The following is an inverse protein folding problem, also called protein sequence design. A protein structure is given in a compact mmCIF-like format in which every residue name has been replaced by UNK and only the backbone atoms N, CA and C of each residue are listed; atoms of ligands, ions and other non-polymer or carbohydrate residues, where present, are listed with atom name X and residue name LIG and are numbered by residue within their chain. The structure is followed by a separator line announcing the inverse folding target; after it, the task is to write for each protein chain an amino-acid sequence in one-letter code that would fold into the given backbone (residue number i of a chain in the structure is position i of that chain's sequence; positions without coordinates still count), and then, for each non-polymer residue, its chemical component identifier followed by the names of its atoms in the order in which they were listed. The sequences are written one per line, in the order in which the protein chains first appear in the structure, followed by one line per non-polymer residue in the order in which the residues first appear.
data_IF_735683140949
#
_entry.id   IF_735683140949
#
_cell.length_a   1.000
_cell.length_b   1.000
_cell.length_c   1.000
_cell.angle_alpha   90.00
_cell.angle_beta   90.00
_cell.angle_gamma   90.00
#
_symmetry.space_group_name_H-M   'P 1'
#
loop_
_entity.id
_entity.type
_entity.pdbx_description
1 polymer ?
#
# COMPACT_ATOMS: atom_id res chain seq x y z
N UNK A 1 0.75 -5.21 28.72
CA UNK A 1 -0.91 -4.30 28.84
C UNK A 1 -0.50 -3.40 29.67
N UNK A 2 -0.34 -3.49 30.39
CA UNK A 2 -0.45 -2.44 31.53
C UNK A 2 0.55 -1.27 31.18
N UNK A 3 1.68 -1.58 30.85
CA UNK A 3 2.86 -0.29 30.72
C UNK A 3 2.72 -0.20 29.07
N UNK A 4 2.31 -0.54 28.02
CA UNK A 4 1.92 -0.07 26.53
C UNK A 4 0.37 1.65 26.95
N UNK A 5 -0.39 1.03 28.29
CA UNK A 5 -1.47 2.31 28.05
C UNK A 5 -0.97 2.94 28.63
N UNK A 6 0.34 2.85 29.47
CA UNK A 6 0.59 4.29 30.83
C UNK A 6 1.65 4.97 30.03
N UNK A 7 1.83 4.18 28.58
CA UNK A 7 3.16 5.22 27.69
C UNK A 7 1.66 6.14 26.91
N UNK A 8 1.03 5.76 26.41
CA UNK A 8 -0.12 6.50 25.38
C UNK A 8 -0.87 7.10 26.62
N UNK A 9 -1.05 7.08 27.66
CA UNK A 9 -1.61 7.99 28.73
C UNK A 9 -0.65 9.08 29.08
N UNK A 10 0.89 8.78 29.22
CA UNK A 10 1.80 9.59 30.06
C UNK A 10 2.01 10.83 28.37
N UNK A 11 2.25 10.41 27.04
CA UNK A 11 1.98 11.06 26.07
C UNK A 11 1.07 11.72 26.25
N UNK A 12 -0.41 11.64 26.54
CA UNK A 12 -1.46 12.63 27.25
C UNK A 12 -1.51 13.35 27.79
N UNK A 13 -0.69 13.47 28.85
CA UNK A 13 -0.78 14.13 29.84
C UNK A 13 0.34 15.00 30.01
N UNK A 14 1.06 15.25 29.30
CA UNK A 14 1.83 16.11 28.94
C UNK A 14 1.86 17.68 28.61
N UNK A 15 0.87 17.99 28.18
CA UNK A 15 -0.35 19.37 27.92
C UNK A 15 -1.30 19.69 28.80
N UNK A 16 -1.36 19.82 29.77
CA UNK A 16 -2.83 20.19 30.56
C UNK A 16 -1.73 20.96 31.94
N UNK A 17 -1.42 21.66 31.07
CA UNK A 17 -0.87 22.75 32.58
C UNK A 17 -1.08 24.24 31.74
N UNK A 18 -1.84 24.71 32.30
CA UNK A 18 -1.94 26.47 32.64
C UNK A 18 -2.44 26.88 31.18
N UNK A 19 -3.56 27.20 31.28
CA UNK A 19 -4.23 28.61 30.59
C UNK A 19 -5.63 29.13 31.10
N UNK A 20 -5.16 29.39 32.21
CA UNK A 20 -6.33 30.35 33.14
C UNK A 20 -6.12 32.11 32.18
N UNK A 21 -6.51 31.88 31.04
CA UNK A 21 -6.26 33.44 30.36
C UNK A 21 -7.81 34.03 30.44
N UNK A 22 -7.66 35.22 30.54
CA UNK A 22 -8.84 35.91 30.36
C UNK A 22 -9.57 35.54 29.14
N UNK A 23 -11.24 35.59 29.13
CA UNK A 23 -11.64 35.68 27.96
C UNK A 23 -11.83 36.87 26.50
N UNK A 24 -11.25 36.46 26.34
CA UNK A 24 -11.98 37.32 24.62
C UNK A 24 -12.42 36.50 23.77
N UNK A 25 -13.58 37.34 23.65
CA UNK A 25 -14.82 36.41 22.71
C UNK A 25 -14.05 36.26 21.32
N UNK A 26 -13.07 35.20 21.46
CA UNK A 26 -12.98 35.02 19.99
C UNK A 26 -13.81 34.33 19.03
N UNK A 27 -14.77 35.41 18.52
CA UNK A 27 -15.54 35.03 16.79
C UNK A 27 -15.33 32.94 17.22
N UNK A 28 -16.51 32.19 17.11
CA UNK A 28 -16.24 30.55 17.16
C UNK A 28 -16.09 30.67 15.34
N UNK A 29 -14.97 29.95 14.98
CA UNK A 29 -15.05 29.37 13.77
C UNK A 29 -16.25 28.73 13.41
N UNK A 30 -16.92 28.86 12.48
CA UNK A 30 -17.94 28.16 11.88
C UNK A 30 -17.93 27.35 11.48
N UNK A 31 -18.45 25.57 10.88
CA UNK A 31 -18.01 24.95 10.35
C UNK A 31 -18.09 25.04 8.97
N UNK A 32 -17.30 24.43 7.81
CA UNK A 32 -16.98 25.02 6.52
C UNK A 32 -16.72 23.58 5.76
N UNK A 33 -17.95 23.48 4.55
CA UNK A 33 -17.81 22.57 4.11
C UNK A 33 -17.38 22.71 2.65
N UNK A 34 -16.37 21.89 1.76
CA UNK A 34 -15.62 22.23 0.64
C UNK A 34 -15.71 21.10 -0.34
N UNK A 35 -16.78 20.86 -0.86
CA UNK A 35 -17.16 19.70 -1.76
C UNK A 35 -15.98 20.04 -2.70
N UNK A 36 -15.45 18.38 -3.51
CA UNK A 36 -14.60 18.41 -4.79
C UNK A 36 -15.10 17.28 -5.57
N UNK A 37 -14.34 17.04 -6.28
CA UNK A 37 -14.47 15.84 -6.99
C UNK A 37 -14.12 15.73 -8.64
N UNK A 38 -14.21 14.78 -9.17
CA UNK A 38 -14.29 14.74 -10.48
C UNK A 38 -15.08 13.42 -11.46
N UNK A 39 -15.52 13.54 -12.47
CA UNK A 39 -15.88 12.41 -13.22
C UNK A 39 -14.44 11.87 -13.92
N UNK A 40 -14.10 10.48 -13.84
CA UNK A 40 -12.66 9.84 -14.62
C UNK A 40 -13.23 8.93 -15.33
N UNK A 41 -13.12 8.69 -16.95
CA UNK A 41 -12.81 7.68 -17.60
C UNK A 41 -11.72 7.37 -18.16
N UNK A 42 -11.17 5.84 -18.14
CA UNK A 42 -10.15 5.23 -18.33
C UNK A 42 -10.34 4.64 -19.84
N UNK A 43 -10.02 4.43 -21.02
CA UNK A 43 -9.95 3.21 -21.91
C UNK A 43 -8.10 2.75 -21.63
N UNK A 44 -8.45 1.27 -21.58
CA UNK A 44 -7.03 0.70 -21.95
C UNK A 44 -7.84 -0.56 -22.72
N UNK A 45 -6.41 -0.87 -23.05
CA UNK A 45 -5.98 -1.92 -24.27
C UNK A 45 -4.75 -2.94 -23.43
N UNK A 46 -5.09 -4.18 -23.44
CA UNK A 46 -4.09 -4.86 -23.25
C UNK A 46 -3.36 -5.97 -23.99
N UNK A 47 -2.06 -6.31 -24.74
CA UNK A 47 -1.86 -6.95 -25.65
C UNK A 47 -1.95 -8.55 -25.08
N UNK A 48 -2.17 -9.07 -23.82
CA UNK A 48 -2.52 -10.36 -22.97
C UNK A 48 -2.55 -10.46 -21.96
N UNK A 49 -3.11 -11.39 -20.96
CA UNK A 49 -3.61 -11.45 -19.87
C UNK A 49 -3.01 -11.00 -18.86
N UNK A 50 -3.54 -10.28 -17.38
CA UNK A 50 -2.56 -10.15 -16.34
C UNK A 50 -2.97 -10.70 -15.05
N UNK A 51 -2.24 -10.27 -14.10
CA UNK A 51 -3.08 -10.25 -13.06
C UNK A 51 -3.23 -9.33 -12.90
N UNK A 52 -4.84 -8.63 -12.21
CA UNK A 52 -5.47 -7.37 -12.04
C UNK A 52 -6.58 -7.48 -11.58
N UNK A 53 -6.95 -6.72 -10.94
CA UNK A 53 -7.76 -6.08 -9.73
C UNK A 53 -8.79 -5.18 -10.67
N UNK A 54 -10.28 -4.99 -9.76
CA UNK A 54 -10.83 -3.78 -9.85
C UNK A 54 -10.99 -3.52 -11.50
N UNK A 55 -11.63 -4.90 -11.83
CA UNK A 55 -12.15 -4.82 -13.38
C UNK A 55 -10.84 -4.45 -14.25
N UNK A 56 -9.61 -4.69 -14.50
CA UNK A 56 -8.93 -4.23 -15.16
C UNK A 56 -8.11 -2.76 -14.85
N UNK A 57 -8.60 -1.63 -13.44
CA UNK A 57 -8.30 -0.59 -13.37
C UNK A 57 -7.07 -0.75 -13.03
N UNK A 58 -6.35 -1.87 -11.82
CA UNK A 58 -5.19 -2.71 -11.40
C UNK A 58 -4.70 -3.34 -12.56
N UNK A 59 -3.53 -3.17 -13.64
CA UNK A 59 -2.47 -3.91 -13.74
C UNK A 59 -1.61 -4.47 -13.18
N UNK A 60 -1.24 -5.40 -12.46
CA UNK A 60 -0.14 -5.94 -11.87
C UNK A 60 0.68 -6.31 -12.38
N UNK A 61 1.01 -7.06 -13.37
CA UNK A 61 1.81 -7.81 -14.03
C UNK A 61 1.45 -9.16 -15.32
N UNK A 62 1.96 -9.07 -16.44
CA UNK A 62 1.41 -10.09 -17.23
C UNK A 62 1.52 -11.37 -16.60
N UNK A 63 0.16 -12.38 -16.73
CA UNK A 63 0.45 -14.13 -16.61
C UNK A 63 1.50 -14.56 -16.76
N UNK A 64 2.05 -15.34 -16.58
CA UNK A 64 3.25 -16.51 -17.08
C UNK A 64 2.35 -17.02 -18.45
N UNK A 65 3.33 -17.89 -19.01
CA UNK A 65 2.68 -19.03 -20.26
C UNK A 65 1.89 -20.04 -19.76
N UNK A 66 1.34 -20.24 -20.75
CA UNK A 66 0.45 -21.25 -20.32
C UNK A 66 0.05 -22.56 -21.84
N UNK A 67 1.11 -22.55 -22.04
CA UNK A 67 0.83 -23.38 -23.05
C UNK A 67 0.30 -24.89 -23.62
N UNK A 68 -0.90 -24.69 -24.14
CA UNK A 68 -1.44 -25.77 -24.90
C UNK A 68 -0.26 -27.35 -25.46
N UNK A 69 -0.93 -28.20 -25.56
CA UNK A 69 0.06 -29.14 -26.20
C UNK A 69 0.46 -28.75 -27.44
N UNK A 70 -0.38 -27.84 -28.14
CA UNK A 70 0.21 -27.46 -29.74
C UNK A 70 1.14 -26.77 -29.48
N UNK A 71 1.92 -25.76 -28.22
CA UNK A 71 2.76 -24.96 -28.26
C UNK A 71 1.96 -23.62 -28.04
N UNK A 72 0.25 -23.59 -28.68
CA UNK A 72 -0.03 -21.89 -28.20
C UNK A 72 -0.38 -21.20 -26.70
N UNK A 73 0.52 -20.13 -26.29
CA UNK A 73 0.04 -19.26 -25.19
C UNK A 73 -1.34 -18.61 -24.79
N UNK A 74 -2.01 -19.93 -24.07
CA UNK A 74 -3.37 -19.26 -23.52
C UNK A 74 -3.79 -18.30 -22.98
N UNK A 75 -2.36 -17.76 -22.20
CA UNK A 75 -2.58 -16.41 -21.94
C UNK A 75 -2.13 -14.98 -23.02
N UNK A 76 -1.35 -14.90 -24.08
CA UNK A 76 -1.23 -14.79 -25.16
C UNK A 76 -2.79 -14.12 -25.81
N UNK A 77 -3.56 -13.44 -24.89
CA UNK A 77 -5.02 -12.97 -25.24
C UNK A 77 -5.56 -11.59 -24.97
N UNK A 78 -5.71 -10.59 -26.15
CA UNK A 78 -5.57 -9.39 -25.95
C UNK A 78 -7.06 -8.98 -25.33
N UNK A 79 -7.12 -7.65 -24.75
CA UNK A 79 -8.60 -7.11 -24.32
C UNK A 79 -8.34 -5.96 -24.12
N UNK A 80 -9.04 -5.18 -23.73
CA UNK A 80 -9.92 -4.00 -23.86
C UNK A 80 -10.89 -3.58 -23.05
N UNK A 81 -10.76 -2.42 -22.08
CA UNK A 81 -11.80 -1.94 -21.43
C UNK A 81 -12.44 -0.56 -21.06
N UNK A 82 -13.37 -0.15 -20.81
CA UNK A 82 -13.70 1.28 -20.58
C UNK A 82 -14.32 1.39 -19.40
N UNK A 83 -14.12 2.16 -18.10
CA UNK A 83 -13.70 2.31 -16.64
C UNK A 83 -14.11 3.57 -16.21
N UNK A 84 -15.42 3.85 -15.89
CA UNK A 84 -15.50 5.27 -14.79
C UNK A 84 -15.78 5.05 -13.69
N UNK A 85 -14.96 3.97 -12.72
CA UNK A 85 -15.22 3.56 -11.10
C UNK A 85 -14.44 4.04 -10.67
N UNK A 86 -13.53 4.89 -11.14
CA UNK A 86 -12.54 6.15 -10.33
C UNK A 86 -13.20 7.10 -10.29
N UNK A 87 -14.11 7.69 -10.69
CA UNK A 87 -14.84 8.97 -10.66
C UNK A 87 -14.96 9.12 -8.81
N UNK A 88 -14.85 10.29 -8.18
CA UNK A 88 -14.48 10.72 -7.33
C UNK A 88 -15.24 11.97 -6.61
N UNK A 89 -15.68 11.76 -5.21
CA UNK A 89 -16.54 12.55 -4.65
C UNK A 89 -15.74 12.64 -2.87
N UNK A 90 -15.50 14.34 -2.85
CA UNK A 90 -14.83 14.62 -1.89
C UNK A 90 -15.35 15.55 -0.53
N UNK A 91 -15.50 15.38 0.57
CA UNK A 91 -15.96 16.49 1.02
C UNK A 91 -14.74 17.33 1.97
N UNK A 92 -13.74 18.51 2.07
CA UNK A 92 -13.12 18.88 3.00
C UNK A 92 -14.04 19.59 3.87
N UNK A 93 -13.69 18.87 5.57
CA UNK A 93 -14.33 20.13 6.88
C UNK A 93 -13.34 20.58 7.02
N UNK A 94 -13.87 22.27 7.74
CA UNK A 94 -13.07 22.79 8.52
C UNK A 94 -13.86 22.88 10.07
N UNK A 95 -14.04 23.07 11.24
CA UNK A 95 -14.50 22.77 12.33
C UNK A 95 -13.66 24.37 13.23
N UNK A 96 -14.49 23.78 14.18
CA UNK A 96 -13.78 25.22 15.41
C UNK A 96 -12.84 24.94 15.78
N UNK A 97 -11.81 25.58 16.49
CA UNK A 97 -10.49 25.31 17.40
C UNK A 97 -10.84 24.18 18.65
N UNK A 98 -10.11 23.17 18.43
CA UNK A 98 -9.89 21.86 19.19
C UNK A 98 -8.61 22.02 20.50
N UNK A 99 -9.04 22.17 21.65
CA UNK A 99 -7.71 22.31 22.16
C UNK A 99 -6.45 23.07 21.70
N UNK A 100 -6.56 24.21 21.05
CA UNK A 100 -5.66 24.90 20.66
C UNK A 100 -5.36 24.24 19.43
N UNK A 101 -5.63 23.61 18.88
CA UNK A 101 -5.82 23.28 17.08
C UNK A 101 -6.31 23.43 16.38
N UNK A 102 -6.34 23.59 15.17
CA UNK A 102 -7.32 24.10 14.28
C UNK A 102 -7.57 22.54 13.93
N UNK A 103 -8.88 22.20 14.03
CA UNK A 103 -10.02 21.16 13.46
C UNK A 103 -9.85 20.88 12.12
N UNK A 104 -10.00 19.32 12.02
CA UNK A 104 -10.12 19.48 10.18
C UNK A 104 -11.05 18.04 9.70
N UNK A 105 -11.92 17.14 9.26
CA UNK A 105 -11.92 16.32 8.86
C UNK A 105 -11.98 16.11 7.26
N UNK A 106 -12.10 15.13 6.56
CA UNK A 106 -11.94 14.44 5.11
C UNK A 106 -12.86 13.54 4.98
N UNK A 107 -13.44 13.47 4.13
CA UNK A 107 -14.59 12.26 3.74
C UNK A 107 -14.34 12.34 1.96
N UNK A 108 -14.11 11.11 1.70
CA UNK A 108 -13.22 10.77 0.11
C UNK A 108 -14.28 9.25 -0.49
N UNK A 109 -14.63 9.10 -1.09
CA UNK A 109 -15.27 7.76 -2.36
C UNK A 109 -14.86 8.12 -3.69
N UNK A 110 -14.71 6.87 -4.21
CA UNK A 110 -15.16 6.20 -5.05
C UNK A 110 -16.17 5.11 -5.93
N UNK A 111 -15.92 4.54 -7.01
CA UNK A 111 -16.94 3.32 -7.34
C UNK A 111 -16.15 2.18 -7.50
N UNK A 112 -14.95 2.03 -6.70
CA UNK A 112 -14.15 0.76 -7.24
C UNK A 112 -14.04 0.13 -6.26
N UNK A 113 -15.29 0.22 -5.77
CA UNK A 113 -15.77 -1.16 -4.03
C UNK A 113 -16.08 -2.37 -5.60
N UNK A 114 -15.78 -3.64 -5.16
CA UNK A 114 -16.55 -4.58 -5.86
C UNK A 114 -17.16 -5.64 -4.61
N UNK A 115 -18.56 -5.89 -5.39
CA UNK A 115 -19.67 -7.50 -5.29
C UNK A 115 -19.51 -8.15 -6.26
N UNK A 116 -19.85 -9.62 -6.28
CA UNK A 116 -19.73 -10.39 -6.99
C UNK A 116 -20.46 -10.18 -8.17
N UNK A 117 -20.80 -9.00 -8.68
CA UNK A 117 -21.59 -8.85 -9.89
C UNK A 117 -21.16 -6.99 -10.07
N UNK A 118 -21.39 -6.43 -9.40
CA UNK A 118 -21.53 -4.84 -9.49
C UNK A 118 -20.01 -4.17 -8.92
N UNK A 119 -20.13 -2.79 -9.14
CA UNK A 119 -19.41 -1.85 -9.00
C UNK A 119 -19.90 -1.08 -7.55
N UNK A 120 -19.27 -0.84 -6.21
CA UNK A 120 -20.11 -0.21 -4.90
C UNK A 120 -19.06 0.80 -4.62
N UNK A 121 -19.62 1.73 -4.23
CA UNK A 121 -19.25 3.07 -3.36
C UNK A 121 -18.60 2.56 -2.11
N UNK A 122 -17.38 2.82 -2.18
CA UNK A 122 -16.29 2.66 -1.20
C UNK A 122 -15.28 3.75 -0.82
N UNK A 123 -15.50 3.86 0.67
CA UNK A 123 -14.82 5.02 1.63
C UNK A 123 -12.95 4.25 1.02
N UNK A 124 -12.30 5.72 0.81
CA UNK A 124 -10.96 5.69 0.02
C UNK A 124 -10.25 6.73 1.35
N UNK A 125 -10.90 7.61 1.98
CA UNK A 125 -10.26 8.70 3.06
C UNK A 125 -12.01 8.93 4.44
N UNK A 126 -11.20 8.78 5.56
CA UNK A 126 -12.60 9.12 6.40
C UNK A 126 -11.52 9.17 7.76
N UNK A 127 -11.00 10.44 7.95
CA UNK A 127 -9.86 11.09 8.83
C UNK A 127 -10.98 12.56 9.49
N UNK A 128 -10.30 12.59 11.17
CA UNK A 128 -10.35 13.18 11.44
C UNK A 128 -8.70 13.95 12.19
N UNK A 129 -8.11 15.59 11.82
CA UNK A 129 -7.52 15.73 12.09
C UNK A 129 -7.17 17.57 13.16
N UNK A 130 -6.33 17.20 14.40
CA UNK A 130 -6.38 18.29 15.21
C UNK A 130 -4.65 18.55 14.76
N UNK A 131 -4.36 20.31 14.24
CA UNK A 131 -3.40 20.68 13.98
C UNK A 131 -2.71 21.86 14.89
N UNK A 132 -1.87 21.48 15.55
CA UNK A 132 -1.22 22.55 16.38
C UNK A 132 -0.04 23.17 15.32
N UNK A 133 0.56 24.40 15.70
CA UNK A 133 1.73 24.67 15.03
C UNK A 133 3.27 24.25 14.70
N UNK A 134 3.10 23.33 15.25
CA UNK A 134 4.25 22.40 15.61
C UNK A 134 3.77 20.30 15.02
N UNK A 135 2.66 19.91 16.25
CA UNK A 135 2.21 19.02 16.31
C UNK A 135 0.72 18.85 15.18
N UNK A 136 1.19 17.94 14.66
CA UNK A 136 -0.50 17.26 14.25
C UNK A 136 -0.97 15.90 14.92
N UNK A 137 -2.05 15.19 15.03
CA UNK A 137 -2.80 13.76 15.12
C UNK A 137 -3.88 13.77 14.07
N UNK A 138 -3.53 12.66 13.67
CA UNK A 138 -4.74 12.26 12.97
C UNK A 138 -5.33 10.88 12.98
N UNK A 139 -6.96 10.93 13.03
CA UNK A 139 -7.12 9.57 13.36
C UNK A 139 -8.34 9.10 12.28
N UNK A 140 -8.38 8.48 12.13
CA UNK A 140 -9.21 7.98 10.99
C UNK A 140 -8.28 6.67 9.50
N UNK A 141 -8.85 6.71 9.05
CA UNK A 141 -8.36 6.36 7.26
C UNK A 141 -8.27 6.63 6.39
N UNK A 142 -6.84 6.43 6.04
CA UNK A 142 -6.23 7.31 4.70
C UNK A 142 -5.03 6.52 4.42
N UNK A 143 -4.12 7.45 3.58
CA UNK A 143 -3.03 6.83 3.12
C UNK A 143 -2.29 5.92 3.79
N UNK A 144 -1.27 4.97 3.92
CA UNK A 144 -0.91 4.11 4.09
C UNK A 144 0.80 5.17 4.54
N UNK A 145 1.46 5.20 5.76
CA UNK A 145 2.44 6.28 5.44
C UNK A 145 3.63 5.91 4.92
N UNK A 146 3.97 4.68 4.67
CA UNK A 146 4.73 4.15 3.09
C UNK A 146 4.29 4.76 1.81
N UNK A 147 3.16 4.95 1.47
CA UNK A 147 2.62 5.27 0.33
C UNK A 147 2.82 7.16 0.51
N UNK A 148 2.78 7.60 1.76
CA UNK A 148 3.27 9.11 1.74
C UNK A 148 2.93 10.17 0.97
N UNK A 149 3.74 11.18 0.68
CA UNK A 149 2.95 12.41 -0.05
C UNK A 149 4.14 12.56 -1.36
N UNK A 150 4.77 11.30 -1.49
CA UNK A 150 5.78 11.66 -2.85
C UNK A 150 4.88 9.94 -3.78
N UNK A 151 4.50 9.88 -4.86
CA UNK A 151 3.77 9.34 -5.81
C UNK A 151 4.16 9.26 -7.54
N UNK A 152 4.89 8.88 -8.23
CA UNK A 152 4.23 8.71 -9.60
C UNK A 152 3.26 9.23 -10.00
N UNK A 153 3.85 10.32 -11.37
CA UNK A 153 3.14 11.56 -12.11
C UNK A 153 2.05 10.58 -13.29
N UNK A 154 2.01 9.69 -12.77
CA UNK A 154 1.92 8.90 -13.71
C UNK A 154 -0.12 9.00 -14.49
N UNK A 155 -0.94 8.55 -15.52
CA UNK A 155 -1.95 9.26 -15.96
C UNK A 155 -3.04 8.13 -15.26
N UNK A 156 -2.90 7.16 -14.97
CA UNK A 156 -3.86 5.99 -13.94
C UNK A 156 -2.99 5.69 -12.76
N UNK A 157 -3.51 5.88 -11.80
CA UNK A 157 -2.60 5.68 -10.56
C UNK A 157 -2.24 4.18 -10.32
N UNK A 158 -2.88 3.65 -11.07
CA UNK A 158 -2.27 2.03 -11.22
C UNK A 158 -1.32 1.92 -11.80
N UNK A 159 -0.99 2.42 -12.36
CA UNK A 159 0.34 2.25 -13.61
C UNK A 159 1.89 2.57 -12.08
N UNK A 160 2.01 3.04 -11.27
CA UNK A 160 2.80 3.44 -10.12
C UNK A 160 2.45 2.13 -9.32
N UNK A 161 1.57 0.73 -9.22
CA UNK A 161 1.57 -0.52 -8.78
C UNK A 161 1.74 -1.77 -9.70
N UNK A 162 2.46 -2.77 -8.76
CA UNK A 162 2.92 -2.89 -7.53
C UNK A 162 4.70 -2.52 -7.03
N UNK A 163 5.02 -1.17 -7.63
CA UNK A 163 6.25 -0.40 -7.73
C UNK A 163 5.99 0.17 -6.69
N UNK A 164 4.97 0.56 -5.97
CA UNK A 164 5.18 1.28 -4.59
C UNK A 164 4.20 0.49 -3.73
N UNK A 165 4.40 0.97 -2.09
CA UNK A 165 3.75 1.08 -0.90
C UNK A 165 2.00 1.46 -1.74
N UNK A 166 0.80 0.60 -1.94
CA UNK A 166 -0.46 1.24 -2.24
C UNK A 166 -1.26 0.50 -1.35
N UNK A 167 -1.68 1.16 -0.17
CA UNK A 167 -2.77 0.57 0.17
C UNK A 167 -3.29 2.09 1.00
N UNK A 168 -4.69 1.60 1.81
CA UNK A 168 -5.31 2.45 2.52
C UNK A 168 -5.60 1.85 3.95
N UNK A 169 -5.49 2.54 5.32
CA UNK A 169 -5.62 2.04 5.98
C UNK A 169 -6.16 2.86 7.70
N UNK A 170 -7.14 2.05 8.77
CA UNK A 170 -7.36 3.31 9.98
C UNK A 170 -5.97 3.01 10.59
N UNK A 171 -6.00 4.18 11.00
CA UNK A 171 -4.23 4.63 11.34
C UNK A 171 -4.85 5.70 13.22
N UNK A 172 -3.66 5.75 13.82
CA UNK A 172 -4.10 7.02 14.32
C UNK A 172 -2.37 7.38 14.20
N UNK A 173 -2.02 8.59 13.62
CA UNK A 173 -0.86 9.48 13.28
C UNK A 173 -0.60 10.81 14.14
N UNK A 174 0.41 10.42 14.31
CA UNK A 174 1.57 12.03 15.23
C UNK A 174 2.91 12.24 14.25
N UNK A 175 2.13 13.53 13.89
CA UNK A 175 3.38 14.36 12.74
C UNK A 175 4.12 15.51 13.84
N UNK A 176 5.39 15.49 14.23
CA UNK A 176 6.19 16.40 15.16
C UNK A 176 6.62 17.79 13.70
N UNK A 177 7.06 19.17 13.43
CA UNK A 177 7.44 19.40 12.79
C UNK A 177 8.40 20.64 13.39
N UNK A 178 9.97 20.98 12.77
CA UNK A 178 10.55 21.81 12.69
C UNK A 178 11.14 22.27 12.18
N UNK A 179 11.15 23.25 11.62
CA UNK A 179 11.70 23.75 10.63
C UNK A 179 11.55 23.42 9.19
N UNK A 180 12.24 22.71 8.36
CA UNK A 180 12.05 21.77 7.33
C UNK A 180 12.18 20.66 7.57
N UNK A 181 11.98 20.07 8.72
CA UNK A 181 12.17 18.41 9.48
C UNK A 181 10.66 18.29 9.75
N UNK A 182 10.17 16.80 8.94
CA UNK A 182 9.02 16.14 9.84
C UNK A 182 9.14 14.92 10.44
N UNK A 183 9.22 14.82 11.80
CA UNK A 183 8.94 13.78 11.96
C UNK A 183 7.26 13.21 12.20
N UNK A 184 7.57 11.49 11.96
CA UNK A 184 6.08 10.96 11.98
C UNK A 184 6.42 10.01 12.53
N UNK A 185 4.87 9.10 13.05
CA UNK A 185 4.85 8.04 13.87
C UNK A 185 3.53 7.64 13.80
N UNK A 186 3.02 6.67 13.47
CA UNK A 186 1.76 5.62 12.98
C UNK A 186 1.74 4.39 13.73
N UNK A 187 0.51 4.34 14.30
CA UNK A 187 0.11 2.88 14.12
C UNK A 187 -1.60 2.39 13.75
N UNK A 188 -1.48 1.56 12.87
CA UNK A 188 -2.78 1.26 11.98
C UNK A 188 -3.17 -0.02 11.57
N UNK A 189 -4.07 -0.46 11.32
CA UNK A 189 -4.70 -1.97 10.89
C UNK A 189 -4.84 -2.25 9.43
N UNK A 190 -4.27 -3.35 8.26
CA UNK A 190 -4.88 -3.11 7.49
C UNK A 190 -6.42 -3.37 6.91
N UNK A 191 -6.71 -2.75 5.83
CA UNK A 191 -8.40 -2.98 5.48
C UNK A 191 -8.21 -2.76 4.38
N UNK A 192 -7.86 -1.59 3.27
CA UNK A 192 -7.92 -2.18 1.66
C UNK A 192 -7.38 -3.25 0.98
N UNK A 193 -5.74 -3.66 1.43
CA UNK A 193 -5.34 -4.78 1.20
C UNK A 193 -4.98 -5.72 2.35
N UNK A 194 -4.97 -6.71 2.10
CA UNK A 194 -4.56 -7.71 3.53
C UNK A 194 -3.29 -8.33 3.04
N UNK A 195 -2.86 -8.91 4.44
CA UNK A 195 -1.94 -10.36 4.57
C UNK A 195 -2.87 -11.26 3.95
N UNK A 196 -1.42 -12.12 2.77
CA UNK A 196 -2.20 -13.49 2.90
C UNK A 196 -2.20 -14.28 3.63
N UNK A 197 -2.69 -15.48 4.08
CA UNK A 197 -2.33 -16.66 4.54
C UNK A 197 -3.20 -18.04 4.56
N UNK A 198 -3.27 -19.24 5.26
CA UNK A 198 -4.14 -20.12 4.97
C UNK A 198 -5.45 -20.31 4.79
N UNK A 199 -6.03 -19.10 5.16
CA UNK A 199 -7.88 -18.72 4.73
C UNK A 199 -7.64 -17.61 3.51
N UNK A 200 -6.43 -17.29 2.58
CA UNK A 200 -6.35 -16.37 1.58
C UNK A 200 -5.59 -14.81 2.12
N UNK A 201 -6.24 -14.26 1.81
CA UNK A 201 -6.32 -12.41 2.31
C UNK A 201 -7.23 -12.53 3.29
N UNK A 202 -7.00 -12.43 4.43
CA UNK A 202 -8.10 -12.08 5.21
C UNK A 202 -7.09 -10.96 6.93
N UNK A 203 -8.10 -10.32 6.89
CA UNK A 203 -7.90 -9.33 8.51
C UNK A 203 -7.66 -9.42 9.92
N UNK A 204 -8.35 -11.16 10.08
CA UNK A 204 -7.87 -11.67 11.36
C UNK A 204 -6.50 -11.80 11.49
N UNK A 205 -5.81 -11.91 10.52
CA UNK A 205 -4.02 -12.14 10.84
C UNK A 205 -3.75 -11.17 11.45
N UNK A 206 -4.41 -9.81 11.02
CA UNK A 206 -3.55 -8.83 11.99
C UNK A 206 -4.50 -8.62 12.80
N UNK A 207 -5.63 -8.36 13.13
CA UNK A 207 -6.33 -8.34 14.33
C UNK A 207 -5.93 -9.66 15.10
N UNK A 208 -5.65 -10.31 15.03
CA UNK A 208 -5.20 -11.80 15.74
C UNK A 208 -3.90 -11.84 16.35
N UNK A 209 -2.93 -10.58 15.72
CA UNK A 209 -1.73 -9.78 16.32
C UNK A 209 -1.46 -9.27 17.79
N UNK A 210 -2.77 -8.62 17.54
CA UNK A 210 -3.12 -7.52 18.81
C UNK A 210 -2.22 -6.54 18.15
N UNK A 211 -1.09 -6.40 18.32
CA UNK A 211 0.00 -5.22 17.79
C UNK A 211 -0.52 -4.93 16.82
N UNK A 212 -0.53 -3.28 16.79
CA UNK A 212 -0.78 -2.95 15.76
C UNK A 212 0.41 -3.03 14.70
N UNK A 213 0.42 -2.33 13.17
CA UNK A 213 1.09 -2.30 12.58
C UNK A 213 1.82 -0.39 12.91
N UNK A 214 3.65 -0.75 12.75
CA UNK A 214 3.67 0.17 13.23
C UNK A 214 4.92 1.60 12.54
N UNK A 215 4.75 2.13 12.01
CA UNK A 215 5.29 3.23 11.01
C UNK A 215 5.98 4.27 11.85
N UNK A 216 7.57 4.87 11.51
CA UNK A 216 8.30 5.98 12.02
C UNK A 216 9.06 6.62 10.70
N UNK A 217 9.18 7.74 10.42
CA UNK A 217 9.41 8.61 9.66
C UNK A 217 10.14 9.57 9.81
N UNK A 218 11.02 10.20 8.51
CA UNK A 218 11.73 11.41 8.74
C UNK A 218 11.30 12.43 7.53
N UNK A 219 11.27 13.45 7.50
CA UNK A 219 11.52 14.10 6.10
C UNK A 219 11.89 15.36 5.89
N UNK A 220 12.42 16.02 5.28
CA UNK A 220 13.12 17.20 5.44
C UNK A 220 12.77 17.82 3.61
N UNK A 221 11.96 19.35 3.67
CA UNK A 221 11.39 19.55 2.90
C UNK A 221 11.94 21.19 2.78
N UNK A 222 12.48 21.58 1.64
CA UNK A 222 12.96 23.38 1.43
C UNK A 222 13.31 23.15 -0.37
N UNK A 223 12.72 24.42 -0.29
CA UNK A 223 13.35 24.62 -1.56
C UNK A 223 12.66 24.08 -3.21
N UNK A 224 11.84 23.22 -2.95
CA UNK A 224 11.65 21.98 -4.00
C UNK A 224 12.23 21.00 -3.93
N UNK A 225 12.90 20.69 -2.70
CA UNK A 225 13.43 19.58 -2.65
C UNK A 225 12.81 18.81 -1.22
N UNK A 226 12.04 17.53 -1.45
CA UNK A 226 12.08 16.78 -0.38
C UNK A 226 13.02 15.45 -0.48
N UNK A 227 13.17 15.29 0.59
CA UNK A 227 14.13 13.54 1.24
C UNK A 227 13.12 13.29 2.46
N UNK A 228 12.93 11.94 2.13
CA UNK A 228 12.77 11.15 3.07
C UNK A 228 13.27 10.01 3.57
N UNK A 229 12.75 8.87 4.60
CA UNK A 229 13.11 7.98 4.92
C UNK A 229 12.09 7.07 5.90
N UNK A 230 11.74 6.47 5.92
CA UNK A 230 10.69 5.13 6.78
C UNK A 230 10.65 3.99 7.07
N UNK A 231 10.65 3.76 8.24
CA UNK A 231 10.57 2.12 8.59
C UNK A 231 9.06 1.78 9.09
N UNK A 232 8.39 0.39 8.67
CA UNK A 232 7.61 -0.06 8.53
C UNK A 232 7.67 -1.43 9.34
N UNK A 233 7.09 -1.82 10.43
CA UNK A 233 7.35 -3.00 11.49
C UNK A 233 5.74 -3.42 11.48
N UNK A 234 5.54 -4.43 10.52
CA UNK A 234 4.13 -5.40 10.65
C UNK A 234 4.42 -6.84 11.71
N UNK A 235 3.03 -7.05 11.93
CA UNK A 235 3.26 -8.31 12.58
C UNK A 235 1.81 -8.78 11.85
N UNK A 236 1.70 -10.30 12.20
CA UNK A 236 0.37 -11.07 11.53
C UNK A 236 0.72 -12.31 12.38
N UNK A 237 -0.77 -12.95 12.91
CA UNK A 237 -0.97 -13.88 13.60
C UNK A 237 -1.59 -15.05 12.19
N UNK A 238 -0.73 -16.02 11.89
CA UNK A 238 -1.63 -16.85 10.26
C UNK A 238 -2.30 -17.74 10.66
N UNK A 239 -2.49 -18.25 12.43
CA UNK A 239 -3.48 -18.94 12.86
C UNK A 239 -3.52 -18.94 14.76
N UNK A 240 -4.26 -19.29 14.90
CA UNK A 240 -4.94 -19.41 16.55
C UNK A 240 -4.96 -20.49 17.06
N UNK A 241 -4.90 -21.42 16.13
CA UNK A 241 -5.06 -22.79 16.20
C UNK A 241 -4.03 -24.38 15.61
N UNK A 242 -3.82 -25.30 15.96
CA UNK A 242 -3.25 -26.42 15.23
C UNK A 242 -4.17 -27.65 15.73
N UNK A 243 -3.80 -28.50 14.78
CA UNK A 243 -4.50 -29.56 15.13
C UNK A 243 -3.02 -30.52 15.88
N UNK A 244 -3.23 -31.18 16.91
CA UNK A 244 -2.18 -31.88 17.44
C UNK A 244 -1.91 -33.20 17.72
N UNK A 245 -1.36 -34.47 17.56
CA UNK A 245 -1.54 -35.70 18.67
C UNK A 245 -0.95 -35.57 19.86
N UNK A 246 -1.74 -36.12 20.25
CA UNK A 246 -1.83 -36.16 21.76
C UNK A 246 -2.25 -37.83 22.25
N UNK A 247 -1.23 -38.68 22.58
CA UNK A 247 -1.71 -39.34 23.52
C UNK A 247 -2.54 -39.26 24.31
N UNK A 248 -3.50 -40.49 24.28
CA UNK A 248 -4.67 -40.47 26.18
C UNK A 248 -3.80 -41.04 27.06
N UNK A 249 -4.35 -41.21 28.40
CA UNK A 249 -3.95 -41.66 29.55
C UNK A 249 -3.60 -43.35 29.57
N UNK A 250 -5.10 -43.28 28.48
CA UNK A 250 -4.84 -44.94 27.97
C UNK A 250 -4.13 -45.68 26.79
N UNK A 251 -2.99 -45.21 26.40
CA UNK A 251 -2.01 -45.15 25.66
C UNK A 251 -2.83 -45.01 23.97
N UNK A 252 -3.79 -44.39 23.67
CA UNK A 252 -4.72 -44.12 22.33
C UNK A 252 -4.74 -42.73 22.17
N UNK A 253 -3.71 -43.12 20.68
CA UNK A 253 -3.45 -41.74 20.30
C UNK A 253 -5.07 -41.24 19.77
N UNK A 254 -4.50 -39.36 19.90
CA UNK A 254 -5.31 -38.83 19.70
C UNK A 254 -5.71 -37.41 18.89
N UNK A 255 -5.99 -36.57 18.02
CA UNK A 255 -5.59 -35.38 17.30
C UNK A 255 -6.85 -34.37 18.61
N UNK A 256 -5.72 -33.40 19.30
CA UNK A 256 -6.42 -32.33 20.11
C UNK A 256 -6.00 -30.98 19.37
N UNK A 257 -7.41 -29.85 19.31
CA UNK A 257 -7.04 -28.94 18.85
C UNK A 257 -6.32 -28.22 19.87
N UNK A 258 -5.27 -27.33 19.96
CA UNK A 258 -4.64 -26.17 20.88
C UNK A 258 -4.79 -25.24 20.18
N UNK A 259 -3.87 -24.33 21.01
CA UNK A 259 -3.71 -23.04 21.36
C UNK A 259 -2.22 -22.94 20.22
N UNK A 260 -2.17 -22.07 19.05
CA UNK A 260 -1.08 -21.62 19.12
C UNK A 260 -0.35 -20.08 18.94
N UNK A 261 0.76 -20.15 19.27
CA UNK A 261 1.40 -18.47 19.04
C UNK A 261 2.14 -18.04 17.96
N UNK A 262 2.23 -18.01 16.82
CA UNK A 262 2.63 -18.34 15.38
C UNK A 262 2.26 -16.82 14.94
N UNK A 263 3.77 -16.55 14.97
CA UNK A 263 3.58 -14.76 14.25
C UNK A 263 4.79 -14.84 13.21
N UNK A 264 4.26 -14.12 12.34
CA UNK A 264 5.04 -13.48 10.92
C UNK A 264 5.55 -12.25 11.18
N UNK A 265 6.85 -11.84 11.27
CA UNK A 265 7.06 -10.44 11.42
C UNK A 265 7.69 -9.72 10.17
N UNK A 266 7.51 -8.57 9.81
CA UNK A 266 8.32 -7.97 9.02
C UNK A 266 8.95 -6.47 8.91
N UNK A 267 10.42 -5.97 8.47
CA UNK A 267 10.60 -4.72 9.13
C UNK A 267 11.02 -3.96 7.38
N UNK A 268 10.49 -3.24 7.21
CA UNK A 268 10.34 -2.91 5.61
C UNK A 268 11.15 -1.23 6.15
N UNK A 269 12.17 -0.83 5.62
CA UNK A 269 12.66 0.83 5.40
C UNK A 269 12.23 1.04 4.34
N UNK A 270 12.14 2.07 3.70
CA UNK A 270 11.68 3.03 2.94
C UNK A 270 13.13 4.43 2.50
N UNK A 271 13.23 5.05 1.26
CA UNK A 271 13.85 6.15 1.44
C UNK A 271 13.34 6.75 -0.14
N UNK A 272 12.77 7.94 0.15
CA UNK A 272 12.46 8.54 -1.13
C UNK A 272 12.87 10.10 -0.86
N UNK A 273 12.46 10.50 -2.64
CA UNK A 273 12.79 11.81 -2.94
C UNK A 273 12.46 12.76 -4.56
N UNK A 274 11.99 13.87 -4.10
CA UNK A 274 11.54 14.24 -4.83
C UNK A 274 12.11 15.56 -5.44
N UNK A 275 12.24 16.02 -6.62
CA UNK A 275 13.35 17.38 -6.62
C UNK A 275 12.15 18.24 -7.53
N UNK A 276 11.70 19.79 -7.59
CA UNK A 276 10.64 20.48 -8.33
C UNK A 276 11.29 21.60 -8.51
N UNK A 277 12.02 21.77 -10.28
CA UNK A 277 12.41 23.36 -10.48
C UNK A 277 11.91 23.84 -11.19
N UNK A 278 10.97 24.95 -11.87
CA UNK A 278 10.10 25.14 -12.70
C UNK A 278 9.21 24.26 -13.32
N UNK A 279 9.36 23.89 -14.44
CA UNK A 279 8.43 22.86 -15.22
C UNK A 279 8.87 21.37 -14.98
N UNK A 280 10.30 21.38 -14.51
CA UNK A 280 10.52 19.81 -14.25
C UNK A 280 10.37 19.47 -12.48
N UNK A 281 10.06 17.92 -12.63
CA UNK A 281 9.51 16.98 -11.59
C UNK A 281 10.70 15.90 -12.16
N UNK A 282 11.07 15.43 -10.80
CA UNK A 282 11.95 14.00 -10.60
C UNK A 282 11.60 13.55 -9.18
N UNK A 283 10.86 12.17 -9.12
CA UNK A 283 10.46 11.85 -8.21
C UNK A 283 11.03 10.16 -7.48
N UNK A 284 11.55 9.84 -6.53
CA UNK A 284 12.18 8.11 -6.55
C UNK A 284 11.84 7.94 -5.53
N UNK A 285 11.43 6.27 -5.26
CA UNK A 285 11.34 5.70 -4.15
C UNK A 285 11.73 4.76 -4.34
N UNK A 286 12.65 3.60 -3.12
CA UNK A 286 13.00 2.43 -2.91
C UNK A 286 12.31 2.37 -1.36
N UNK A 287 12.24 0.51 -1.64
CA UNK A 287 11.74 0.17 0.00
C UNK A 287 12.01 -1.70 -0.45
N UNK A 288 12.93 -1.89 0.67
CA UNK A 288 13.06 -3.25 0.61
C UNK A 288 11.67 -3.81 2.01
N UNK A 289 11.09 -4.48 1.28
CA UNK A 289 9.85 -5.23 2.00
C UNK A 289 10.28 -6.24 2.16
N UNK A 290 9.26 -6.64 3.53
CA UNK A 290 9.19 -7.88 4.39
C UNK A 290 7.97 -8.48 4.42
N UNK A 291 7.37 -9.21 3.84
CA UNK A 291 5.91 -9.36 3.98
C UNK A 291 4.53 -8.47 3.92
N UNK A 292 4.93 -7.54 2.75
CA UNK A 292 4.64 -6.39 2.25
C UNK A 292 3.29 -6.71 1.57
N UNK A 293 2.56 -8.03 1.50
CA UNK A 293 1.86 -8.05 0.47
C UNK A 293 0.05 -7.22 0.63
N UNK A 294 0.00 -6.70 2.23
CA UNK A 294 -0.90 -5.75 2.10
C UNK A 294 -1.33 -4.42 1.88
N UNK A 295 0.43 -4.27 1.39
CA UNK A 295 1.05 -3.29 0.81
C UNK A 295 1.04 -2.87 -1.01
N UNK A 296 0.20 -4.01 -1.57
CA UNK A 296 0.37 -4.71 -2.76
C UNK A 296 0.96 -4.64 -3.35
N UNK A 297 2.34 -5.34 -3.05
CA UNK A 297 3.90 -5.35 -2.89
C UNK A 297 4.09 -6.99 -3.39
N UNK A 298 5.16 -7.08 -4.25
CA UNK A 298 5.90 -8.62 -4.18
C UNK A 298 6.35 -8.96 -2.84
N UNK A 299 5.38 -10.09 -2.62
CA UNK A 299 5.63 -10.45 -0.98
C UNK A 299 5.13 -11.48 -0.60
N UNK A 300 5.59 -11.94 0.73
CA UNK A 300 4.73 -12.88 1.56
C UNK A 300 5.36 -13.78 2.49
N UNK A 301 5.76 -14.61 2.81
CA UNK A 301 6.31 -15.94 3.85
C UNK A 301 6.05 -16.73 3.72
N UNK A 302 7.04 -17.95 4.12
CA UNK A 302 7.06 -19.22 4.00
C UNK A 302 7.06 -20.09 5.67
N UNK A 303 6.66 -21.04 5.49
CA UNK A 303 7.27 -21.78 6.66
C UNK A 303 8.59 -22.27 7.18
N UNK A 304 9.14 -22.17 7.69
CA UNK A 304 10.75 -22.42 7.91
C UNK A 304 10.78 -23.75 9.06
N UNK A 305 9.85 -23.76 9.84
CA UNK A 305 10.17 -24.95 10.91
C UNK A 305 8.22 -25.28 11.24
N UNK A 306 8.64 -26.46 12.08
CA UNK A 306 7.09 -26.63 13.05
C UNK A 306 7.94 -27.41 14.41
N UNK A 307 7.38 -26.44 15.26
CA UNK A 307 7.81 -27.18 16.92
C UNK A 307 6.94 -28.28 17.36
N UNK A 308 7.18 -28.91 18.35
CA UNK A 308 6.93 -29.94 18.97
C UNK A 308 5.72 -30.17 19.26
N UNK A 309 5.35 -28.44 20.11
CA UNK A 309 3.48 -28.29 20.11
C UNK A 309 2.68 -27.98 19.30
N UNK A 310 3.17 -28.17 17.99
CA UNK A 310 2.23 -27.88 16.85
C UNK A 310 2.71 -26.12 16.08
N UNK A 311 3.37 -25.53 17.05
CA UNK A 311 3.33 -24.41 15.93
C UNK A 311 4.13 -24.38 15.18
N UNK A 312 3.96 -23.05 14.48
CA UNK A 312 5.21 -23.14 12.94
C UNK A 312 5.97 -21.95 13.44
N UNK A 313 7.43 -22.33 12.36
CA UNK A 313 7.72 -20.55 12.35
C UNK A 313 8.02 -20.51 10.68
N UNK A 314 8.25 -18.80 10.70
CA UNK A 314 7.94 -18.48 9.53
C UNK A 314 8.83 -17.80 9.51
N UNK A 315 9.13 -17.96 7.89
CA UNK A 315 10.68 -16.58 7.28
C UNK A 315 9.28 -15.95 6.35
N UNK A 316 9.48 -14.21 6.42
CA UNK A 316 9.40 -13.83 5.21
C UNK A 316 9.94 -13.54 4.20
N UNK A 317 8.87 -13.22 3.00
CA UNK A 317 9.48 -13.04 1.93
C UNK A 317 10.23 -11.57 1.64
N UNK A 318 11.87 -11.51 0.99
CA UNK A 318 12.09 -9.97 0.70
C UNK A 318 12.06 -9.74 0.00
N UNK A 319 11.62 -8.71 -0.52
CA UNK A 319 11.58 -7.93 -2.17
C UNK A 319 12.38 -6.55 -1.70
N UNK A 320 13.24 -6.21 -3.12
CA UNK A 320 13.57 -5.12 -3.08
C UNK A 320 12.76 -4.26 -4.03
N UNK A 321 12.57 -2.98 -4.33
CA UNK A 321 11.41 -2.70 -5.24
C UNK A 321 11.75 -0.73 -5.10
N UNK A 322 11.84 -0.12 -6.45
CA UNK A 322 11.81 1.09 -6.52
C UNK A 322 11.31 1.51 -7.59
N UNK A 323 11.13 2.55 -7.98
CA UNK A 323 10.40 3.17 -9.03
C UNK A 323 11.07 4.83 -9.27
N UNK A 324 11.45 5.09 -10.42
CA UNK A 324 11.86 6.30 -11.15
C UNK A 324 10.57 7.53 -11.60
N UNK A 325 10.00 8.57 -11.55
CA UNK A 325 9.38 9.36 -12.21
C UNK A 325 10.30 10.79 -12.84
N UNK A 326 10.05 10.88 -13.73
CA UNK A 326 9.93 12.28 -14.60
C UNK A 326 9.25 12.99 -14.89
N UNK A 327 8.81 14.31 -14.75
CA UNK A 327 7.75 15.01 -15.46
C UNK A 327 8.43 16.20 -15.94
N UNK A 328 7.88 17.01 -16.70
CA UNK A 328 8.04 18.39 -17.67
C UNK A 328 7.14 18.92 -18.12
N UNK A 329 7.05 19.79 -17.85
CA UNK A 329 5.56 20.86 -18.56
C UNK A 329 4.63 20.72 -17.41
N UNK A 330 3.85 21.38 -17.96
CA UNK A 330 1.68 21.82 -17.00
C UNK A 330 0.38 21.59 -17.42
N UNK A 331 0.55 22.79 -18.98
CA UNK A 331 -0.82 22.39 -19.62
C UNK A 331 -0.18 21.38 -20.39
N UNK A 332 0.54 21.03 -21.07
CA UNK A 332 1.38 20.02 -22.14
C UNK A 332 1.95 19.49 -21.12
N UNK A 333 1.97 18.07 -20.70
CA UNK A 333 2.86 17.52 -19.80
C UNK A 333 3.71 16.43 -20.21
N UNK A 334 4.70 16.08 -20.46
CA UNK A 334 5.46 14.76 -21.00
C UNK A 334 6.03 14.52 -19.17
N UNK A 335 5.80 12.73 -19.03
CA UNK A 335 6.18 12.03 -17.87
C UNK A 335 6.72 10.62 -18.73
N UNK A 336 7.67 10.75 -17.56
CA UNK A 336 8.26 8.64 -17.84
C UNK A 336 8.59 8.43 -16.42
N UNK A 337 7.73 7.21 -16.24
CA UNK A 337 7.75 6.36 -14.73
C UNK A 337 8.51 5.28 -15.36
N UNK A 338 9.87 4.74 -14.09
CA UNK A 338 10.32 3.55 -14.47
C UNK A 338 10.28 2.72 -12.90
N UNK A 339 9.74 1.54 -12.94
CA UNK A 339 10.07 0.57 -12.13
C UNK A 339 10.21 -0.32 -11.93
N UNK A 340 10.94 -0.77 -11.03
CA UNK A 340 11.35 -2.02 -11.23
C UNK A 340 11.72 -2.71 -9.43
N UNK A 341 11.36 -4.21 -9.73
CA UNK A 341 10.83 -4.86 -8.17
C UNK A 341 11.94 -6.28 -8.30
N UNK A 342 12.73 -6.83 -7.54
CA UNK A 342 13.17 -7.93 -7.35
C UNK A 342 13.12 -8.87 -6.38
N UNK A 343 12.43 -9.57 -6.23
CA UNK A 343 12.89 -11.11 -5.10
C UNK A 343 14.29 -11.79 -4.68
N UNK A 344 14.47 -11.14 -3.12
CA UNK A 344 15.77 -11.62 -2.32
C UNK A 344 15.48 -12.61 -1.90
N UNK A 345 14.22 -13.46 -2.05
CA UNK A 345 13.78 -14.84 -1.27
C UNK A 345 13.87 -14.61 0.22
N UNK A 346 13.89 -15.50 0.75
CA UNK A 346 13.91 -15.47 2.13
C UNK A 346 15.13 -15.57 3.27
N UNK A 347 15.02 -15.51 4.63
CA UNK A 347 16.42 -15.81 5.17
C UNK A 347 16.67 -17.20 6.05
N UNK A 348 15.95 -17.98 6.03
CA UNK A 348 16.05 -19.26 6.57
C UNK A 348 14.89 -20.03 5.34
N UNK A 349 15.65 -21.17 5.50
CA UNK A 349 14.76 -21.96 3.87
C UNK A 349 13.46 -22.38 4.34
N UNK A 350 12.92 -22.40 3.58
CA UNK A 350 11.27 -22.65 3.44
C UNK A 350 10.81 -24.34 3.53
N UNK A 351 10.63 -25.14 4.55
CA UNK A 351 9.95 -26.08 4.61
C UNK A 351 8.57 -27.04 4.07
N UNK A 352 8.02 -25.51 4.18
CA UNK A 352 6.20 -26.12 4.31
C UNK A 352 5.33 -25.09 2.80
N UNK A 353 4.43 -24.65 3.14
CA UNK A 353 3.48 -23.61 2.63
C UNK A 353 4.07 -22.49 2.63
N UNK A 354 4.33 -21.79 1.09
CA UNK A 354 4.49 -20.13 0.88
C UNK A 354 3.16 -19.38 0.27
N UNK A 355 2.97 -18.73 1.38
CA UNK A 355 1.70 -17.77 1.45
C UNK A 355 2.14 -16.35 0.26
N UNK A 356 1.92 -15.96 -0.81
CA UNK A 356 2.07 -14.74 -1.63
C UNK A 356 1.04 -15.10 -2.43
N UNK A 357 0.72 -13.26 -2.24
CA UNK A 357 -0.17 -12.83 -3.66
C UNK A 357 -0.02 -12.59 -4.99
N UNK A 358 0.42 -13.74 -5.57
CA UNK A 358 0.19 -14.56 -6.88
C UNK A 358 1.82 -13.81 -7.78
N UNK A 359 2.81 -13.94 -6.77
CA UNK A 359 4.32 -13.88 -7.23
C UNK A 359 4.86 -15.01 -6.87
N UNK A 360 4.55 -16.32 -7.03
CA UNK A 360 4.87 -17.55 -7.05
C UNK A 360 6.65 -17.67 -7.39
N UNK A 361 6.50 -17.61 -8.94
CA UNK A 361 7.64 -18.00 -9.07
C UNK A 361 8.64 -16.70 -10.19
N UNK A 362 8.04 -15.32 -9.22
CA UNK A 362 8.71 -14.57 -10.14
C UNK A 362 10.16 -14.02 -9.65
N UNK A 363 11.07 -14.03 -10.34
CA UNK A 363 12.40 -13.49 -9.81
C UNK A 363 12.60 -11.96 -9.87
N UNK A 364 11.88 -11.22 -11.14
CA UNK A 364 12.14 -9.93 -11.10
C UNK A 364 10.96 -9.11 -11.87
N UNK A 365 10.26 -8.08 -11.86
CA UNK A 365 9.68 -7.64 -13.10
C UNK A 365 10.01 -5.80 -13.29
N UNK A 366 9.60 -5.70 -14.76
CA UNK A 366 9.96 -3.76 -14.76
C UNK A 366 8.67 -3.48 -15.08
N UNK A 367 8.85 -2.05 -15.24
CA UNK A 367 7.93 -1.06 -16.37
C UNK A 367 8.38 -0.13 -16.79
N UNK A 368 8.40 0.65 -17.93
CA UNK A 368 8.40 1.72 -18.56
C UNK A 368 7.27 2.52 -18.92
N UNK A 369 6.65 3.64 -18.48
CA UNK A 369 5.70 3.94 -18.63
C UNK A 369 5.16 5.35 -19.17
N UNK A 370 6.21 5.68 -20.27
CA UNK A 370 5.66 6.95 -20.59
C UNK A 370 4.25 7.69 -21.63
N UNK A 371 3.68 8.87 -20.68
CA UNK A 371 2.52 8.87 -21.08
C UNK A 371 2.78 10.79 -21.09
N UNK A 372 1.70 11.04 -22.31
CA UNK A 372 1.41 12.44 -22.45
C UNK A 372 0.09 13.16 -21.76
N UNK A 373 -0.38 14.26 -21.18
CA UNK A 373 -1.15 14.82 -20.91
C UNK A 373 -1.58 16.23 -21.27
N UNK A 374 -3.03 16.88 -21.68
CA UNK A 374 -3.16 17.64 -22.18
C UNK A 374 -3.75 18.32 -20.63
N UNK A 375 -3.32 19.59 -19.94
CA UNK A 375 -4.14 19.69 -18.84
C UNK A 375 -4.89 21.10 -18.89
N UNK A 376 -6.17 21.73 -18.44
CA UNK A 376 -6.79 22.63 -18.13
C UNK A 376 -7.17 22.48 -16.71
N UNK A 377 -7.74 23.60 -16.40
CA UNK A 377 -8.29 23.76 -15.18
C UNK A 377 -9.37 22.79 -14.43
N UNK A 378 -10.67 22.77 -15.52
CA UNK A 378 -11.31 21.68 -15.40
C UNK A 378 -11.09 20.18 -15.89
N UNK A 379 -10.76 20.11 -17.13
CA UNK A 379 -10.79 19.35 -18.30
C UNK A 379 -9.30 18.36 -18.44
N UNK A 380 -9.22 17.29 -17.99
CA UNK A 380 -7.49 16.62 -18.72
C UNK A 380 -8.14 15.58 -19.30
N UNK A 381 -7.12 15.57 -20.57
CA UNK A 381 -7.23 14.41 -20.95
C UNK A 381 -5.73 13.46 -21.51
N UNK A 382 -5.19 12.64 -21.61
CA UNK A 382 -4.15 12.03 -21.75
C UNK A 382 -4.24 10.90 -22.05
N UNK A 383 -2.60 10.34 -22.74
CA UNK A 383 -2.63 8.64 -22.88
C UNK A 383 -1.34 8.30 -22.07
N UNK A 384 -1.34 7.34 -22.55
CA UNK A 384 -0.01 6.27 -21.65
C UNK A 384 -0.03 5.23 -22.02
N UNK A 385 1.66 4.76 -22.27
CA UNK A 385 1.61 3.51 -22.99
C UNK A 385 2.61 2.68 -21.81
N UNK A 386 2.73 1.42 -21.49
CA UNK A 386 2.73 0.27 -20.73
C UNK A 386 3.46 -0.36 -20.49
N UNK A 387 4.80 -0.49 -20.61
CA UNK A 387 5.87 -2.00 -20.92
C UNK A 387 5.91 -2.88 -19.56
N UNK A 388 5.26 -3.58 -19.20
CA UNK A 388 5.37 -4.51 -17.91
C UNK A 388 5.86 -6.09 -18.46
N UNK A 389 7.18 -5.54 -18.22
CA UNK A 389 8.22 -7.44 -18.34
C UNK A 389 8.63 -7.88 -17.02
N UNK A 390 7.84 -9.72 -16.91
CA UNK A 390 7.90 -10.21 -15.93
C UNK A 390 9.14 -11.36 -15.96
N UNK A 391 10.18 -11.18 -15.21
CA UNK A 391 11.27 -12.80 -15.19
C UNK A 391 10.45 -14.16 -14.64
N UNK A 392 9.99 -14.66 -15.28
CA UNK A 392 9.16 -15.76 -14.48
C UNK A 392 9.97 -17.42 -14.51
N UNK A 393 10.16 -18.06 -13.39
CA UNK A 393 11.45 -19.18 -12.90
C UNK A 393 10.86 -20.21 -13.42
N UNK A 394 11.76 -21.65 -13.71
CA UNK A 394 11.14 -22.94 -13.59
C UNK A 394 11.80 -23.44 -12.46
N UNK A 395 12.83 -22.89 -11.69
CA UNK A 395 13.55 -23.38 -10.03
C UNK A 395 13.31 -22.50 -9.05
N UNK A 396 12.57 -22.83 -8.38
CA UNK A 396 12.65 -21.89 -7.19
C UNK A 396 13.44 -23.19 -5.67
N UNK A 397 14.56 -22.58 -5.02
CA UNK A 397 15.20 -22.62 -4.29
C UNK A 397 14.56 -22.63 -2.99
N UNK A 398 14.91 -23.50 -1.58
CA UNK A 398 14.75 -23.55 -0.32
C UNK A 398 14.33 -22.25 0.30
N UNK A 399 15.04 -21.32 -0.45
CA UNK A 399 14.75 -19.78 -0.03
C UNK A 399 14.02 -18.73 -1.12
N UNK A 400 13.40 -19.43 -1.71
CA UNK A 400 12.28 -19.04 -2.67
C UNK A 400 12.42 -17.68 -3.69
N UNK A 401 14.25 -18.36 -3.62
CA UNK A 401 15.36 -17.71 -5.17
C UNK A 401 14.65 -18.56 -6.06
N UNK A 402 14.29 -17.62 -7.36
CA UNK A 402 14.26 -18.19 -8.42
C UNK A 402 15.35 -17.97 -9.43
N UNK A 403 15.33 -18.74 -10.30
CA UNK A 403 16.10 -19.33 -10.94
C UNK A 403 15.49 -19.94 -12.67
N UNK A 404 16.30 -20.21 -13.33
CA UNK A 404 15.95 -20.24 -15.09
C UNK A 404 14.83 -19.99 -15.59
N UNK A 405 14.81 -18.49 -15.50
CA UNK A 405 13.59 -17.80 -15.76
C UNK A 405 13.71 -17.36 -17.68
N UNK A 406 12.54 -17.14 -17.76
CA UNK A 406 12.30 -16.85 -19.17
C UNK A 406 11.02 -15.39 -19.19
N UNK A 407 11.03 -14.29 -20.08
CA UNK A 407 10.14 -13.47 -19.52
C UNK A 407 9.06 -13.18 -20.29
N UNK A 408 7.88 -12.57 -20.31
CA UNK A 408 6.73 -12.48 -20.15
C UNK A 408 5.93 -11.11 -20.01
N UNK A 409 5.60 -10.06 -21.45
CA UNK A 409 5.55 -9.01 -21.44
C UNK A 409 3.95 -8.62 -21.63
N UNK A 410 3.51 -7.52 -21.19
CA UNK A 410 2.27 -6.95 -21.30
C UNK A 410 2.60 -5.37 -22.29
N UNK A 411 2.17 -5.38 -23.31
CA UNK A 411 1.84 -4.47 -24.30
C UNK A 411 0.47 -3.43 -23.44
N UNK A 412 0.32 -2.35 -22.52
CA UNK A 412 -0.66 -1.29 -22.20
C UNK A 412 -0.71 -0.09 -22.73
N UNK A 413 -2.24 0.29 -23.66
CA UNK A 413 -1.96 1.37 -23.88
C UNK A 413 -3.20 2.03 -22.71
N UNK A 414 -3.15 2.72 -21.85
CA UNK A 414 -4.35 3.89 -21.24
C UNK A 414 -4.52 5.30 -22.15
N UNK A 415 -5.76 5.22 -22.40
CA UNK A 415 -6.73 6.48 -22.35
C UNK A 415 -7.13 6.95 -21.37
N UNK A 416 -6.83 8.44 -20.98
CA UNK A 416 -7.88 9.08 -19.97
C UNK A 416 -8.48 10.40 -20.28
N UNK A 417 -9.66 10.56 -20.04
CA UNK A 417 -10.53 11.95 -20.19
C UNK A 417 -10.88 12.29 -18.43
N UNK A 418 -10.65 13.76 -17.75
CA UNK A 418 -11.13 13.36 -16.63
C UNK A 418 -11.81 14.87 -16.36
N UNK A 419 -13.14 15.26 -16.24
CA UNK A 419 -13.55 16.30 -15.64
C UNK A 419 -13.69 16.57 -14.11
N UNK A 420 -12.78 17.91 -13.30
CA UNK A 420 -12.99 18.26 -11.94
C UNK A 420 -13.82 19.17 -11.69
N UNK A 421 -14.57 19.49 -10.76
CA UNK A 421 -15.36 20.34 -10.14
C UNK A 421 -15.14 20.61 -8.27
#
# INVERSE_FOLDING_TARGET
MKRLLLIVAALLSLHVVSAQETATVKEEKTIKFKPYGFVRNYFYYDSRQNLQSSNGLFNQIPKDEANNILGEDMNEVASSSFLAITTRLGLNITGPDVLGAASSAKIETDFSGFSSSTTMLRIRQAYMKLDWKRNSVLAGQTWHPMYGDIFPDVLALSSGSPFQPFSRAPQIRYDYRISSLKLSLAALYQLQYLSVGPDGANASYSKNAILPELYAGIEFKKSGLTLGAGVDYSRIKPRSTADVEYQLASGKDTTIKRKVSDYVQGISPMVYFKYTVGQFDISARSVLGQNTAHLNMMSGYGISGTKSDGSLEYTPLRSSTSWVDISYGKKFKGNLFLGYSKNLGTSDDVTGTVYVRGYNNIDQFYRIAPSFSYNLKHFNIGIEYELTTVAYGKKIDKKCKVSDTHNVSNNRICGMIKYNF
#
